data_IF_109965834369
#
_entry.id   IF_109965834369
#
_cell.length_a   1.000
_cell.length_b   1.000
_cell.length_c   1.000
_cell.angle_alpha   90.00
_cell.angle_beta   90.00
_cell.angle_gamma   90.00
#
_symmetry.space_group_name_H-M   'P 1'
#
loop_
_entity.id
_entity.type
_entity.pdbx_description
1 polymer ?
#
# COMPACT_ATOMS: atom_id res chain seq x y z
N UNK A 1 -12.20 20.26 2.56
CA UNK A 1 -11.08 19.80 2.07
C UNK A 1 -10.37 18.81 3.06
N UNK A 2 -10.41 17.65 2.79
CA UNK A 2 -9.69 16.87 3.44
C UNK A 2 -8.05 17.37 3.26
N UNK A 3 -7.34 17.64 4.44
CA UNK A 3 -5.64 17.31 4.45
C UNK A 3 -5.04 16.21 4.62
N UNK A 4 -4.17 15.84 3.94
CA UNK A 4 -3.24 14.68 4.46
C UNK A 4 -2.93 15.00 5.55
N UNK A 5 -2.24 13.67 6.32
CA UNK A 5 -2.03 13.46 7.46
C UNK A 5 -0.37 14.55 7.52
N UNK A 6 -0.13 14.84 8.29
CA UNK A 6 1.41 15.60 8.09
C UNK A 6 2.47 14.81 7.52
N UNK A 7 2.80 13.45 7.82
CA UNK A 7 3.81 12.71 7.23
C UNK A 7 3.58 12.52 5.78
N UNK A 8 2.51 12.33 5.38
CA UNK A 8 2.05 12.47 3.63
C UNK A 8 2.16 14.08 3.27
N UNK A 9 1.77 15.21 3.93
CA UNK A 9 2.04 16.37 3.24
C UNK A 9 3.42 16.53 3.18
N UNK A 10 4.18 16.04 4.72
CA UNK A 10 5.74 16.17 3.95
C UNK A 10 6.47 15.59 3.14
N UNK A 11 5.95 14.52 2.80
CA UNK A 11 6.51 13.86 1.77
C UNK A 11 6.15 14.28 0.39
N UNK A 12 5.02 14.84 0.12
CA UNK A 12 4.43 15.36 -0.95
C UNK A 12 5.37 16.35 -1.09
N UNK A 13 5.42 17.75 -0.47
CA UNK A 13 5.97 18.42 -0.34
C UNK A 13 7.45 18.42 -0.75
N UNK A 14 8.07 17.29 -0.38
CA UNK A 14 9.81 17.11 -0.52
C UNK A 14 9.77 16.62 -2.06
N UNK A 15 8.87 16.12 -2.45
CA UNK A 15 8.99 15.56 -3.91
C UNK A 15 8.78 17.00 -5.09
N UNK A 16 8.07 17.96 -4.19
CA UNK A 16 7.24 18.98 -4.92
C UNK A 16 6.42 18.82 -5.89
N UNK A 17 5.58 17.73 -5.16
CA UNK A 17 4.03 17.39 -5.58
C UNK A 17 2.85 17.96 -4.91
N UNK A 18 2.11 18.01 -5.47
CA UNK A 18 0.78 18.64 -5.35
C UNK A 18 -0.62 17.39 -5.71
N UNK A 19 -1.36 17.19 -4.55
CA UNK A 19 -2.79 16.47 -5.04
C UNK A 19 -3.09 16.62 -6.01
N UNK A 20 -3.45 15.69 -7.21
CA UNK A 20 -4.43 16.27 -8.09
C UNK A 20 -5.82 16.21 -7.95
N UNK A 21 -6.91 16.80 -8.28
CA UNK A 21 -8.21 16.72 -8.20
C UNK A 21 -8.53 15.16 -8.01
N UNK A 22 -8.35 14.37 -8.54
CA UNK A 22 -9.15 12.78 -8.33
C UNK A 22 -8.59 12.27 -7.47
N UNK A 23 -7.13 12.76 -7.32
CA UNK A 23 -6.50 12.38 -5.73
C UNK A 23 -7.26 12.51 -4.39
N UNK A 24 -7.64 14.24 -4.52
CA UNK A 24 -8.13 14.43 -3.51
C UNK A 24 -9.86 14.12 -2.91
N UNK A 25 -10.50 13.96 -4.53
CA UNK A 25 -11.95 12.93 -4.54
C UNK A 25 -11.54 11.63 -4.22
N UNK A 26 -10.69 10.95 -4.59
CA UNK A 26 -10.37 9.50 -4.48
C UNK A 26 -10.15 9.24 -2.87
N UNK A 27 -9.68 10.81 -1.92
CA UNK A 27 -9.25 10.29 -0.02
C UNK A 27 -10.71 10.93 0.19
N UNK A 28 -11.44 11.98 -0.38
CA UNK A 28 -12.73 12.76 -0.18
C UNK A 28 -13.37 11.67 0.72
N UNK A 29 -14.14 11.04 -0.63
CA UNK A 29 -15.12 10.06 -1.17
C UNK A 29 -14.38 8.18 -0.46
N UNK A 30 -13.43 7.84 -0.13
CA UNK A 30 -12.80 6.50 0.02
C UNK A 30 -14.02 5.52 0.94
N UNK A 31 -15.02 6.17 1.55
CA UNK A 31 -15.83 6.08 2.58
C UNK A 31 -17.02 6.08 2.18
N UNK A 32 -17.46 6.78 1.31
CA UNK A 32 -18.91 7.09 0.63
C UNK A 32 -19.48 5.94 -0.53
N UNK A 33 -18.30 5.25 -1.03
CA UNK A 33 -18.74 4.61 -2.28
C UNK A 33 -18.15 2.88 -1.99
N UNK A 34 -19.11 1.95 -2.50
CA UNK A 34 -18.36 0.95 -2.19
C UNK A 34 -17.49 0.27 -3.44
N UNK A 35 -17.58 0.97 -4.26
CA UNK A 35 -17.08 0.86 -5.37
C UNK A 35 -16.80 1.64 -6.38
N UNK A 36 -15.00 2.30 -6.81
CA UNK A 36 -14.96 3.91 -7.60
C UNK A 36 -14.10 3.13 -8.62
N UNK A 37 -14.21 3.84 -9.81
CA UNK A 37 -13.72 3.32 -11.08
C UNK A 37 -12.78 5.12 -11.09
N UNK A 38 -11.31 5.00 -11.16
CA UNK A 38 -10.75 6.34 -11.89
C UNK A 38 -10.10 5.78 -13.13
N UNK A 39 -10.39 7.12 -13.95
CA UNK A 39 -9.82 6.96 -15.46
C UNK A 39 -9.02 8.24 -15.90
N UNK A 40 -8.10 8.38 -15.79
CA UNK A 40 -7.26 9.01 -16.13
C UNK A 40 -6.05 8.60 -17.05
N UNK A 41 -5.31 9.35 -17.59
CA UNK A 41 -4.21 8.78 -18.80
C UNK A 41 -3.08 7.98 -18.03
N UNK A 42 -1.94 7.75 -19.10
CA UNK A 42 -1.02 6.72 -18.42
C UNK A 42 -0.20 7.71 -17.77
N UNK A 43 0.64 7.31 -17.07
CA UNK A 43 1.78 8.44 -16.47
C UNK A 43 1.13 9.55 -15.32
N UNK A 44 -0.58 9.40 -15.19
CA UNK A 44 -0.86 10.38 -14.27
C UNK A 44 -0.90 10.50 -12.71
N UNK A 45 -0.51 9.29 -12.50
CA UNK A 45 -0.31 8.89 -11.05
C UNK A 45 -1.43 8.34 -10.39
N UNK A 46 -2.44 7.32 -11.33
CA UNK A 46 -3.45 6.33 -11.13
C UNK A 46 -3.00 5.51 -10.51
N UNK A 47 -2.19 4.58 -9.97
CA UNK A 47 -1.67 3.35 -9.11
C UNK A 47 -1.18 4.24 -7.57
N UNK A 48 -0.98 5.57 -7.25
CA UNK A 48 -0.16 6.13 -6.32
C UNK A 48 -2.09 6.49 -5.52
N UNK A 49 -2.73 7.05 -6.58
CA UNK A 49 -4.06 7.50 -5.99
C UNK A 49 -4.93 6.20 -5.36
N UNK A 50 -4.45 4.90 -6.23
CA UNK A 50 -5.25 3.70 -5.59
C UNK A 50 -4.24 2.87 -4.37
N UNK A 51 -3.45 3.49 -3.73
CA UNK A 51 -2.71 3.46 -3.15
C UNK A 51 -3.10 4.24 -1.61
N UNK A 52 -3.04 5.66 -2.16
CA UNK A 52 -3.01 6.42 -0.78
C UNK A 52 -4.10 6.47 0.37
N UNK A 53 -5.29 6.09 0.08
CA UNK A 53 -6.77 5.36 0.77
C UNK A 53 -6.16 4.40 1.85
N UNK A 54 -5.38 3.42 1.11
CA UNK A 54 -4.66 2.18 2.06
C UNK A 54 -3.63 2.50 2.69
N UNK A 55 -3.16 3.43 2.25
CA UNK A 55 -1.47 3.69 2.83
C UNK A 55 -1.65 4.58 4.55
N UNK A 56 -2.83 5.39 3.87
CA UNK A 56 -3.08 6.95 5.25
C UNK A 56 -3.64 6.08 6.18
N UNK A 57 -4.56 4.97 5.91
CA UNK A 57 -5.53 4.34 6.32
C UNK A 57 -4.69 3.12 7.51
N UNK A 58 -3.64 2.85 7.14
CA UNK A 58 -2.78 2.09 7.50
C UNK A 58 -1.58 2.54 8.51
N UNK A 59 -1.62 3.84 7.89
CA UNK A 59 -0.89 4.73 9.06
C UNK A 59 -1.22 5.46 10.19
N UNK A 60 -2.32 5.47 9.97
CA UNK A 60 -3.29 5.66 11.43
C UNK A 60 -3.53 4.66 12.16
N UNK A 61 -3.80 3.16 11.67
CA UNK A 61 -3.61 2.25 12.65
C UNK A 61 -2.66 1.91 13.13
N UNK A 62 -1.48 2.22 13.17
CA UNK A 62 -0.09 2.08 13.96
C UNK A 62 0.26 3.93 14.66
N UNK A 63 -0.66 4.49 14.78
CA UNK A 63 -0.49 5.65 15.46
C UNK A 63 0.69 6.73 14.55
N UNK A 64 0.75 6.99 13.60
CA UNK A 64 1.85 7.79 13.02
C UNK A 64 1.23 9.07 13.11
N UNK A 65 0.04 9.41 13.42
CA UNK A 65 -0.70 10.36 13.39
C UNK A 65 0.83 11.49 14.77
N UNK A 66 0.61 10.52 15.78
CA UNK A 66 0.96 10.99 16.99
C UNK A 66 2.59 10.96 17.11
N UNK A 67 3.41 10.05 16.64
CA UNK A 67 4.80 9.75 16.21
C UNK A 67 5.44 11.05 15.61
N UNK A 68 4.32 11.67 14.53
CA UNK A 68 5.34 13.03 13.94
C UNK A 68 5.26 13.70 15.36
N UNK A 69 4.39 13.88 16.14
CA UNK A 69 4.88 15.11 17.43
C UNK A 69 5.53 14.68 18.39
N UNK A 70 5.78 13.21 18.56
CA UNK A 70 6.68 12.65 19.88
C UNK A 70 8.16 12.89 19.49
N UNK A 71 8.10 12.87 17.81
CA UNK A 71 9.78 13.15 17.29
C UNK A 71 10.45 14.37 17.12
N UNK A 72 9.68 15.52 17.76
CA UNK A 72 9.57 16.85 17.34
C UNK A 72 9.87 17.07 16.21
N UNK A 73 8.78 16.88 15.20
CA UNK A 73 9.28 17.32 14.00
C UNK A 73 7.96 18.34 13.86
N UNK A 74 7.75 19.16 15.00
CA UNK A 74 6.64 20.42 14.77
C UNK A 74 7.61 21.73 14.90
N UNK A 75 9.11 21.72 15.30
CA UNK A 75 9.87 22.55 15.80
C UNK A 75 10.29 23.04 14.32
N UNK A 76 10.40 22.41 13.27
CA UNK A 76 11.14 23.02 12.03
C UNK A 76 10.25 23.99 11.05
N UNK A 77 9.48 24.24 11.46
CA UNK A 77 8.37 24.55 10.31
C UNK A 77 8.33 26.31 10.89
N UNK A 78 8.70 27.02 11.91
CA UNK A 78 8.99 28.40 12.02
C UNK A 78 10.11 29.36 12.51
N UNK A 79 10.93 28.92 12.06
CA UNK A 79 12.32 29.71 11.42
C UNK A 79 12.58 29.51 10.65
N UNK A 80 12.14 29.92 9.66
CA UNK A 80 12.72 30.71 8.22
C UNK A 80 12.17 32.17 7.85
N UNK A 81 12.01 33.02 9.13
CA UNK A 81 12.16 34.56 8.43
C UNK A 81 13.68 35.02 9.21
N UNK A 82 15.02 35.01 8.35
CA UNK A 82 15.37 36.07 8.29
C UNK A 82 16.88 35.60 7.95
N UNK A 83 17.38 36.06 6.51
CA UNK A 83 19.08 35.61 6.08
C UNK A 83 19.61 36.22 7.15
N UNK A 84 20.65 35.01 7.14
CA UNK A 84 22.08 35.43 6.95
C UNK A 84 22.96 33.38 7.06
N UNK A 85 24.15 33.83 6.15
CA UNK A 85 24.62 32.57 5.95
C UNK A 85 25.23 31.92 7.24
N UNK A 86 25.31 31.06 6.86
CA UNK A 86 26.33 29.90 7.89
C UNK A 86 27.63 29.37 6.76
N UNK A 87 28.51 29.56 7.84
CA UNK A 87 29.65 29.43 7.63
C UNK A 87 29.90 27.90 7.24
N UNK A 88 30.04 27.67 6.52
CA UNK A 88 30.79 25.82 6.41
C UNK A 88 32.42 25.49 7.08
N UNK A 89 32.26 25.23 8.10
CA UNK A 89 33.78 25.04 8.57
C UNK A 89 34.17 23.39 8.35
N UNK A 90 35.15 23.21 7.93
CA UNK A 90 35.79 21.61 7.33
C UNK A 90 36.17 20.97 8.52
N UNK A 91 36.46 19.78 7.90
CA UNK A 91 37.65 18.53 8.46
C UNK A 91 37.82 18.26 9.85
N UNK A 92 37.66 16.89 10.05
CA UNK A 92 38.82 16.36 10.91
C UNK A 92 38.94 14.72 10.22
N UNK A 93 39.21 14.61 9.52
CA UNK A 93 40.05 12.92 8.88
C UNK A 93 40.65 12.30 10.31
N UNK A 94 40.38 11.40 10.73
CA UNK A 94 41.55 10.54 11.60
C UNK A 94 41.76 8.78 10.69
N UNK A 95 42.46 8.11 9.91
CA UNK A 95 42.81 7.10 9.59
C UNK A 95 42.95 6.18 10.57
N UNK A 96 42.95 5.26 10.88
CA UNK A 96 44.06 4.24 11.35
C UNK A 96 43.30 2.57 11.29
N UNK A 97 43.66 1.83 10.67
CA UNK A 97 44.03 0.27 10.27
C UNK A 97 44.05 -0.70 11.51
N UNK A 98 43.71 -1.29 10.69
CA UNK A 98 43.97 -2.83 11.32
C UNK A 98 43.65 -3.99 12.65
N UNK A 99 42.78 -5.33 11.49
CA UNK A 99 42.84 -6.41 11.67
C UNK A 99 43.62 -6.75 13.05
N UNK A 100 42.45 -7.97 13.89
CA UNK A 100 42.77 -9.29 14.17
C UNK A 100 41.71 -10.33 14.74
N UNK A 101 41.40 -11.26 14.11
CA UNK A 101 40.68 -12.62 14.27
C UNK A 101 40.61 -12.75 15.99
N UNK A 102 39.75 -12.92 16.53
CA UNK A 102 39.47 -14.33 17.71
C UNK A 102 38.31 -14.49 17.54
N UNK A 103 38.14 -16.50 17.45
CA UNK A 103 36.95 -17.01 18.14
C UNK A 103 36.56 -16.92 19.27
N UNK A 104 35.92 -16.86 19.94
CA UNK A 104 35.27 -17.16 20.96
C UNK A 104 33.78 -17.43 21.65
N UNK A 105 33.62 -18.85 21.27
CA UNK A 105 32.53 -19.44 21.83
C UNK A 105 31.93 -19.10 23.31
N UNK A 106 30.89 -18.44 23.58
CA UNK A 106 30.16 -18.44 24.93
C UNK A 106 28.60 -18.57 25.15
N UNK A 107 28.80 -19.70 25.37
CA UNK A 107 27.00 -19.87 26.11
C UNK A 107 25.95 -19.03 26.40
N UNK A 108 24.94 -19.64 26.65
CA UNK A 108 23.50 -19.00 26.88
C UNK A 108 23.51 -18.36 28.58
N UNK A 109 22.82 -17.17 28.73
CA UNK A 109 22.48 -17.01 29.63
C UNK A 109 20.94 -16.57 29.57
N UNK A 110 20.11 -17.01 29.91
CA UNK A 110 18.49 -17.21 30.29
C UNK A 110 17.93 -16.18 30.45
N UNK A 111 16.95 -15.14 30.09
CA UNK A 111 15.77 -14.81 30.51
C UNK A 111 15.67 -13.53 31.26
N UNK A 112 15.27 -12.50 30.68
CA UNK A 112 14.19 -11.56 30.58
C UNK A 112 13.31 -11.27 29.54
N UNK A 113 12.30 -11.90 29.41
CA UNK A 113 11.38 -11.69 28.56
C UNK A 113 10.68 -10.10 28.92
N UNK A 114 10.96 -9.08 28.06
CA UNK A 114 10.64 -7.81 28.21
C UNK A 114 9.12 -8.09 27.75
N UNK A 115 8.03 -7.82 28.38
CA UNK A 115 6.51 -7.80 27.65
C UNK A 115 6.70 -6.18 26.99
N UNK A 116 6.93 -6.59 25.43
CA UNK A 116 7.24 -5.28 24.76
C UNK A 116 5.35 -4.88 24.29
N UNK A 117 4.76 -3.84 25.29
CA UNK A 117 3.33 -3.55 24.22
C UNK A 117 3.79 -3.63 23.34
N UNK A 118 2.77 -4.53 22.72
CA UNK A 118 2.19 -5.10 21.16
C UNK A 118 1.81 -3.29 20.71
N UNK A 119 2.56 -2.99 19.47
CA UNK A 119 2.06 -1.79 18.84
C UNK A 119 1.16 -1.92 18.09
N UNK A 120 0.21 -1.33 18.69
CA UNK A 120 -0.87 -1.15 18.02
C UNK A 120 -0.95 -0.99 16.53
N UNK A 121 -1.51 -1.91 15.59
CA UNK A 121 -1.05 -1.83 13.81
C UNK A 121 -2.42 -3.20 13.20
N UNK A 122 -2.16 -2.54 12.19
CA UNK A 122 -2.94 -3.87 11.50
C UNK A 122 -2.38 -5.03 11.49
N UNK A 123 -3.48 -6.41 11.77
CA UNK A 123 -2.60 -7.60 11.87
C UNK A 123 -3.56 -8.13 10.88
N UNK A 124 -3.06 -8.19 9.46
CA UNK A 124 -3.39 -9.40 8.61
C UNK A 124 -3.62 -8.49 7.03
N UNK A 125 -4.29 -9.01 6.19
CA UNK A 125 -4.35 -8.63 5.05
C UNK A 125 -5.16 -7.25 4.89
N UNK A 126 -4.87 -6.07 4.80
CA UNK A 126 -5.89 -5.14 4.46
C UNK A 126 -6.30 -4.49 3.02
N UNK A 127 -4.94 -4.87 2.36
CA UNK A 127 -5.23 -4.38 0.41
C UNK A 127 -4.93 -5.66 -0.10
N UNK A 128 -5.76 -5.58 -1.46
CA UNK A 128 -5.28 -6.61 -2.00
C UNK A 128 -5.46 -5.80 -3.77
N UNK A 129 -3.57 -5.41 -4.50
CA UNK A 129 -3.86 -4.92 -5.74
C UNK A 129 -4.01 -6.51 -6.52
N UNK A 130 -5.13 -6.04 -7.81
CA UNK A 130 -4.60 -7.01 -8.26
C UNK A 130 -4.09 -6.15 -10.35
N UNK A 131 -3.51 -6.85 -10.30
CA UNK A 131 -2.97 -6.56 -12.09
C UNK A 131 -2.46 -7.68 -13.06
N UNK A 132 -3.36 -7.60 -14.17
CA UNK A 132 -3.14 -8.81 -15.74
C UNK A 132 -1.15 -8.67 -15.57
N UNK A 133 -0.41 -8.07 -15.26
CA UNK A 133 0.70 -7.75 -15.91
C UNK A 133 1.55 -8.42 -14.69
N UNK A 134 2.90 -9.28 -14.93
CA UNK A 134 3.89 -9.41 -13.84
C UNK A 134 5.09 -8.61 -14.34
N UNK A 135 5.01 -7.34 -15.07
CA UNK A 135 5.86 -6.29 -15.09
C UNK A 135 5.81 -5.21 -14.48
N UNK A 136 5.31 -5.60 -13.64
CA UNK A 136 4.80 -3.98 -12.42
C UNK A 136 5.43 -3.85 -11.85
N UNK A 137 7.05 -4.22 -11.97
CA UNK A 137 8.11 -4.08 -10.43
C UNK A 137 8.57 -2.67 -10.26
N UNK A 138 8.41 -1.36 -11.63
CA UNK A 138 8.97 -0.55 -11.42
C UNK A 138 8.16 0.49 -11.04
N UNK A 139 6.72 0.57 -11.78
CA UNK A 139 5.38 1.47 -10.87
C UNK A 139 5.46 1.38 -9.57
N UNK A 140 4.99 -0.23 -9.50
CA UNK A 140 4.64 -0.68 -7.67
C UNK A 140 5.91 -0.07 -6.99
N UNK A 141 6.78 -0.14 -7.13
CA UNK A 141 8.26 0.29 -6.40
C UNK A 141 8.22 1.83 -6.44
N UNK A 142 8.02 2.92 -7.10
CA UNK A 142 7.79 3.87 -7.26
C UNK A 142 6.53 4.48 -6.60
N UNK A 143 5.58 3.83 -6.76
CA UNK A 143 4.25 4.36 -6.22
C UNK A 143 3.41 3.36 -4.96
N UNK A 144 4.49 2.11 -4.40
CA UNK A 144 4.48 2.16 -3.30
C UNK A 144 5.17 1.51 -2.65
N UNK A 145 6.35 0.92 -2.53
CA UNK A 145 7.51 0.66 -1.94
C UNK A 145 8.23 1.73 -1.46
N UNK A 146 8.29 2.56 -2.00
CA UNK A 146 9.24 4.16 -2.06
C UNK A 146 8.47 4.96 -1.44
N UNK A 147 6.94 5.03 -1.39
CA UNK A 147 6.42 5.88 -0.08
C UNK A 147 6.82 5.54 1.52
N UNK A 148 6.19 3.84 1.29
CA UNK A 148 6.69 3.34 2.27
C UNK A 148 7.55 3.42 3.18
N UNK A 149 8.92 3.32 2.53
CA UNK A 149 10.37 3.85 2.66
C UNK A 149 10.52 5.08 3.65
N UNK A 150 10.08 5.87 2.38
CA UNK A 150 10.70 7.29 2.70
C UNK A 150 9.80 7.87 3.85
N UNK A 151 8.34 7.51 4.14
CA UNK A 151 7.52 7.62 5.69
C UNK A 151 8.18 6.93 6.28
N UNK A 152 8.99 6.14 6.53
CA UNK A 152 8.83 5.02 7.41
C UNK A 152 7.54 4.17 8.05
N UNK A 153 6.99 4.11 7.12
CA UNK A 153 5.48 3.39 7.34
C UNK A 153 5.84 1.85 7.96
N UNK A 154 5.17 1.42 9.04
CA UNK A 154 5.30 0.23 9.49
C UNK A 154 4.47 -0.34 8.34
N UNK A 155 4.34 -0.94 7.37
CA UNK A 155 3.54 -1.37 6.43
C UNK A 155 4.35 -2.48 5.67
N UNK A 156 3.74 -3.38 5.47
CA UNK A 156 4.19 -4.36 4.88
C UNK A 156 3.90 -5.16 3.32
N UNK A 157 4.62 -4.71 2.17
CA UNK A 157 4.14 -4.94 1.05
C UNK A 157 4.71 -6.05 0.31
N UNK A 158 4.08 -7.19 -0.24
CA UNK A 158 4.73 -8.58 -0.53
C UNK A 158 3.66 -9.50 -1.53
N UNK A 159 4.86 -9.19 -2.82
CA UNK A 159 3.84 -10.29 -3.92
C UNK A 159 4.01 -11.43 -4.17
N UNK A 160 2.39 -11.48 -4.74
CA UNK A 160 2.54 -13.50 -4.63
C UNK A 160 1.77 -13.91 -5.99
N UNK A 161 2.51 -14.33 -6.84
CA UNK A 161 1.95 -14.71 -8.37
C UNK A 161 2.46 -16.20 -8.53
N UNK A 162 1.81 -16.66 -9.89
CA UNK A 162 3.00 -18.27 -10.12
C UNK A 162 4.06 -18.23 -9.60
N UNK A 163 4.96 -17.91 -10.16
CA UNK A 163 6.59 -17.63 -9.50
C UNK A 163 7.27 -17.80 -7.60
N UNK A 164 5.89 -16.73 -7.45
CA UNK A 164 6.33 -17.30 -5.93
C UNK A 164 6.67 -18.40 -5.04
N UNK A 165 8.03 -18.78 -4.74
CA UNK A 165 8.30 -19.96 -3.95
C UNK A 165 7.81 -20.47 -2.93
N UNK A 166 7.27 -21.59 -2.89
CA UNK A 166 6.21 -22.34 -2.14
C UNK A 166 6.44 -21.76 -0.48
N UNK A 167 7.78 -22.28 0.00
CA UNK A 167 8.00 -21.56 1.55
C UNK A 167 7.20 -19.94 1.50
N UNK A 168 7.81 -19.01 0.91
CA UNK A 168 6.87 -17.80 0.98
C UNK A 168 5.61 -17.70 0.93
N UNK A 169 4.61 -18.32 -0.11
CA UNK A 169 3.68 -18.68 -0.16
C UNK A 169 2.61 -19.34 1.27
N UNK A 170 3.42 -20.23 1.68
CA UNK A 170 2.99 -20.62 3.13
C UNK A 170 3.38 -19.73 4.36
N UNK A 171 4.33 -18.64 4.45
CA UNK A 171 4.31 -17.86 5.15
C UNK A 171 3.33 -16.65 5.37
N UNK A 172 3.11 -16.55 3.88
CA UNK A 172 2.21 -15.31 3.96
C UNK A 172 1.09 -15.78 4.13
N UNK A 173 0.64 -17.07 4.40
CA UNK A 173 -0.48 -17.36 4.79
C UNK A 173 -0.82 -17.55 5.76
N UNK A 174 -0.22 -18.03 6.46
CA UNK A 174 0.14 -18.13 8.20
C UNK A 174 0.28 -16.01 8.53
N UNK A 175 1.05 -15.57 7.69
CA UNK A 175 0.99 -14.59 8.31
C UNK A 175 1.25 -13.54 7.04
N UNK A 176 -0.06 -12.70 6.54
CA UNK A 176 -0.19 -11.89 5.47
C UNK A 176 0.59 -10.85 5.58
N UNK A 177 0.72 -10.45 4.95
CA UNK A 177 1.17 -9.00 4.48
C UNK A 177 -0.04 -7.81 4.76
N UNK A 178 0.49 -6.49 5.01
CA UNK A 178 -0.74 -5.53 4.91
C UNK A 178 -0.85 -5.14 3.55
N UNK A 179 -0.22 -5.52 2.71
CA UNK A 179 -0.67 -5.42 1.25
C UNK A 179 -0.11 -6.32 0.39
N UNK A 180 -1.14 -7.12 -0.33
CA UNK A 180 -0.76 -8.20 -1.10
C UNK A 180 -0.89 -7.82 -2.76
N UNK A 181 0.39 -7.75 -3.54
CA UNK A 181 -0.11 -7.83 -5.05
C UNK A 181 -0.25 -8.67 -5.78
N UNK A 182 -1.12 -8.77 -6.38
CA UNK A 182 -1.16 -10.50 -7.20
C UNK A 182 -1.87 -10.12 -8.86
N UNK A 183 -2.25 -11.56 -9.42
CA UNK A 183 -2.86 -11.32 -10.68
C UNK A 183 -3.98 -12.47 -10.39
N UNK A 184 -5.34 -12.35 -11.82
CA UNK A 184 -6.31 -13.04 -11.44
C UNK A 184 -6.36 -14.31 -10.91
N UNK A 185 -5.49 -15.01 -11.44
CA UNK A 185 -5.20 -16.93 -11.47
C UNK A 185 -4.67 -16.80 -10.43
N UNK A 186 -3.53 -16.15 -9.49
CA UNK A 186 -3.38 -16.65 -8.19
C UNK A 186 -4.02 -15.75 -7.06
N UNK A 187 -5.12 -15.15 -7.48
CA UNK A 187 -5.93 -14.71 -6.35
C UNK A 187 -7.20 -15.96 -6.37
N UNK A 188 -7.64 -16.55 -7.57
CA UNK A 188 -8.43 -17.68 -7.51
C UNK A 188 -7.88 -18.87 -7.16
N UNK A 189 -6.89 -18.88 -6.97
CA UNK A 189 -5.87 -19.98 -6.34
C UNK A 189 -5.67 -19.73 -4.98
N UNK A 190 -5.90 -18.74 -4.70
CA UNK A 190 -5.76 -18.61 -2.94
C UNK A 190 -7.34 -19.01 -2.13
N UNK A 191 -8.51 -18.03 -3.08
CA UNK A 191 -9.91 -18.38 -2.90
C UNK A 191 -10.25 -19.81 -2.78
N UNK A 192 -9.77 -20.76 -3.17
CA UNK A 192 -9.51 -22.20 -3.30
C UNK A 192 -9.37 -22.84 -1.91
N UNK A 193 -8.27 -21.83 -1.23
CA UNK A 193 -7.73 -22.45 0.35
C UNK A 193 -8.92 -22.83 0.97
N UNK A 194 -9.14 -23.70 2.02
CA UNK A 194 -10.16 -24.36 3.00
C UNK A 194 -9.70 -22.89 4.17
N UNK A 195 -8.95 -22.61 4.22
CA UNK A 195 -8.91 -21.46 5.23
C UNK A 195 -8.64 -19.83 4.31
N UNK A 196 -9.56 -19.89 3.65
CA UNK A 196 -9.49 -18.56 2.65
C UNK A 196 -9.74 -17.21 3.27
N UNK A 197 -11.15 -17.83 4.24
CA UNK A 197 -12.10 -16.90 5.20
C UNK A 197 -10.97 -15.93 6.10
N UNK A 198 -9.79 -16.58 7.04
CA UNK A 198 -8.75 -16.17 7.71
C UNK A 198 -7.91 -15.05 7.15
N UNK A 199 -7.38 -15.75 5.57
CA UNK A 199 -6.60 -14.77 5.21
C UNK A 199 -7.42 -13.10 4.03
N UNK A 200 -8.93 -13.44 3.68
CA UNK A 200 -9.25 -12.25 3.42
C UNK A 200 -10.25 -11.46 4.36
N UNK A 201 -10.78 -12.15 5.47
CA UNK A 201 -11.93 -11.72 6.54
C UNK A 201 -11.47 -10.13 7.03
N UNK A 202 -10.24 -9.85 6.84
CA UNK A 202 -9.80 -8.61 7.40
C UNK A 202 -9.88 -7.80 6.32
N UNK A 203 -9.63 -8.11 5.02
CA UNK A 203 -9.69 -7.05 3.64
C UNK A 203 -10.79 -5.88 3.71
N UNK A 204 -9.82 -4.94 3.25
CA UNK A 204 -10.74 -3.56 3.37
C UNK A 204 -10.92 -2.68 2.15
N UNK A 205 -9.85 -3.29 1.02
CA UNK A 205 -9.87 -2.74 -0.15
C UNK A 205 -8.73 -3.69 -1.36
N UNK A 206 -9.72 -3.67 -2.33
CA UNK A 206 -9.30 -4.31 -3.46
C UNK A 206 -9.41 -3.06 -4.30
N UNK A 207 -7.66 -3.34 -4.90
CA UNK A 207 -7.52 -2.22 -6.21
C UNK A 207 -7.17 -3.14 -7.48
N UNK A 208 -7.85 -3.15 -8.68
CA UNK A 208 -7.82 -3.65 -9.70
C UNK A 208 -7.32 -3.07 -10.76
N UNK A 209 -6.27 -2.68 -11.36
CA UNK A 209 -5.31 -2.08 -12.31
C UNK A 209 -5.67 -2.35 -13.45
N UNK A 210 -5.06 -1.57 -14.79
CA UNK A 210 -6.03 -1.94 -15.61
C UNK A 210 -7.20 -2.56 -16.08
N UNK A 211 -8.36 -1.88 -15.50
CA UNK A 211 -9.55 -2.74 -15.22
C UNK A 211 -10.17 -2.75 -16.73
N UNK A 212 -9.65 -1.80 -17.70
CA UNK A 212 -10.07 -2.15 -19.07
C UNK A 212 -9.38 -3.31 -19.81
N UNK A 213 -8.52 -3.65 -19.90
CA UNK A 213 -7.65 -4.52 -20.24
C UNK A 213 -8.01 -6.07 -19.55
N UNK A 214 -8.46 -5.86 -18.41
CA UNK A 214 -9.21 -7.17 -17.98
C UNK A 214 -10.59 -7.27 -18.74
N UNK A 215 -11.58 -6.13 -18.62
CA UNK A 215 -13.12 -6.91 -18.56
C UNK A 215 -13.36 -7.36 -20.14
N UNK A 216 -12.41 -6.77 -21.25
CA UNK A 216 -12.24 -7.30 -22.10
C UNK A 216 -11.89 -9.04 -22.71
N UNK A 217 -11.68 -9.49 -21.86
CA UNK A 217 -11.04 -10.87 -21.81
C UNK A 217 -11.46 -12.17 -21.14
N UNK A 218 -11.55 -13.02 -20.93
CA UNK A 218 -11.59 -14.17 -20.12
C UNK A 218 -10.82 -14.22 -18.97
N UNK A 219 -9.82 -13.66 -18.76
CA UNK A 219 -9.49 -13.29 -17.63
C UNK A 219 -9.99 -12.35 -16.15
N UNK A 220 -10.77 -11.58 -16.89
CA UNK A 220 -11.80 -10.12 -16.72
C UNK A 220 -13.16 -11.63 -16.31
N UNK A 221 -13.17 -12.42 -16.53
CA UNK A 221 -14.57 -13.33 -16.10
C UNK A 221 -14.26 -14.02 -15.23
N UNK A 222 -12.64 -14.27 -15.10
CA UNK A 222 -12.41 -14.96 -13.89
C UNK A 222 -11.77 -14.11 -12.42
N UNK A 223 -12.18 -13.09 -12.99
CA UNK A 223 -11.75 -12.22 -11.44
C UNK A 223 -12.91 -11.72 -11.38
N UNK A 224 -14.35 -11.75 -11.99
CA UNK A 224 -15.44 -11.13 -11.61
C UNK A 224 -15.72 -12.30 -10.75
N UNK A 225 -15.77 -13.44 -10.87
CA UNK A 225 -15.82 -14.95 -10.71
C UNK A 225 -14.93 -14.84 -8.98
N UNK A 226 -13.82 -14.47 -9.03
CA UNK A 226 -13.33 -13.98 -7.87
C UNK A 226 -14.03 -13.18 -6.94
N UNK A 227 -13.62 -11.75 -7.20
CA UNK A 227 -14.80 -10.77 -6.70
C UNK A 227 -15.86 -11.33 -6.27
N UNK A 228 -16.49 -11.93 -6.71
CA UNK A 228 -17.56 -12.46 -6.22
C UNK A 228 -17.91 -13.15 -4.45
N UNK A 229 -17.04 -14.18 -5.17
CA UNK A 229 -16.21 -15.18 -3.82
C UNK A 229 -15.48 -14.43 -2.78
N UNK A 230 -14.95 -13.59 -2.86
CA UNK A 230 -14.30 -12.28 -2.38
C UNK A 230 -15.31 -11.88 -1.48
N UNK A 231 -16.14 -11.26 -2.11
CA UNK A 231 -17.21 -10.44 -1.45
C UNK A 231 -18.19 -11.27 -0.03
N UNK A 232 -18.05 -12.69 -0.26
CA UNK A 232 -18.70 -13.88 0.78
C UNK A 232 -17.39 -13.52 1.71
N UNK A 233 -16.23 -13.45 1.76
CA UNK A 233 -15.35 -13.63 2.81
C UNK A 233 -15.20 -12.26 3.83
N UNK A 234 -15.16 -10.96 2.99
CA UNK A 234 -15.47 -9.58 3.23
C UNK A 234 -16.34 -8.35 2.58
N UNK A 235 -17.37 -8.51 2.85
CA UNK A 235 -18.39 -7.95 2.51
C UNK A 235 -18.71 -6.17 2.57
N UNK A 236 -17.53 -5.54 3.16
CA UNK A 236 -17.41 -4.72 3.40
C UNK A 236 -16.70 -4.09 2.41
N UNK A 237 -15.82 -5.04 1.88
CA UNK A 237 -14.02 -4.63 1.11
C UNK A 237 -14.88 -4.01 -0.22
N UNK A 238 -14.16 -2.75 -0.03
CA UNK A 238 -14.24 -1.69 -1.20
C UNK A 238 -13.70 -1.91 -2.29
N UNK A 239 -13.82 -1.32 -3.31
CA UNK A 239 -12.82 -1.89 -4.65
C UNK A 239 -13.16 -0.57 -5.59
N UNK A 240 -11.64 -0.72 -5.97
CA UNK A 240 -10.93 0.50 -6.93
C UNK A 240 -10.52 0.09 -8.06
N UNK A 241 -10.96 0.34 -8.95
CA UNK A 241 -10.76 0.14 -10.26
C UNK A 241 -10.03 1.19 -11.21
N UNK A 242 -8.67 0.91 -11.47
CA UNK A 242 -7.99 2.15 -12.11
C UNK A 242 -7.97 1.76 -13.37
N UNK A 243 -7.80 2.17 -14.13
CA UNK A 243 -8.17 2.27 -15.70
C UNK A 243 -7.40 4.14 -16.78
N UNK A 244 -7.05 3.27 -17.97
CA UNK A 244 -6.92 4.82 -18.84
C UNK A 244 -8.20 4.82 -19.52
N UNK A 245 -8.20 5.78 -19.88
CA UNK A 245 -9.45 6.67 -20.91
C UNK A 245 -10.19 5.43 -21.98
N UNK A 246 -10.96 5.24 -21.53
CA UNK A 246 -12.05 4.29 -21.85
C UNK A 246 -13.01 5.19 -22.76
N UNK A 247 -13.91 4.07 -23.89
CA UNK A 247 -15.30 4.86 -24.72
C UNK A 247 -16.12 4.83 -23.44
N UNK A 248 -16.29 3.23 -22.69
CA UNK A 248 -17.81 3.44 -22.53
C UNK A 248 -17.24 3.03 -20.74
N UNK A 249 -16.97 4.31 -19.72
CA UNK A 249 -16.85 4.42 -18.66
C UNK A 249 -17.71 4.08 -17.43
N UNK A 250 -19.28 3.68 -18.17
CA UNK A 250 -20.32 3.19 -17.32
C UNK A 250 -19.97 1.72 -17.32
N UNK A 251 -20.18 1.28 -18.59
CA UNK A 251 -20.01 -0.50 -18.81
C UNK A 251 -18.82 -0.71 -17.99
N UNK A 252 -17.46 -0.64 -17.95
CA UNK A 252 -16.53 -0.43 -16.94
C UNK A 252 -16.55 -0.82 -15.17
N UNK A 253 -17.67 0.51 -15.19
CA UNK A 253 -18.01 1.07 -13.72
C UNK A 253 -18.83 -0.63 -12.80
N UNK A 254 -19.98 -0.67 -13.93
CA UNK A 254 -20.67 -1.55 -14.08
C UNK A 254 -20.10 -3.31 -13.73
N UNK A 255 -19.07 -3.54 -14.48
CA UNK A 255 -18.25 -4.36 -14.62
C UNK A 255 -17.96 -4.35 -13.18
N UNK A 256 -17.01 -3.58 -12.83
CA UNK A 256 -16.16 -3.64 -11.54
C UNK A 256 -17.19 -3.57 -10.28
N UNK A 257 -18.36 -2.97 -10.27
CA UNK A 257 -19.11 -3.43 -9.23
C UNK A 257 -19.55 -4.38 -8.85
N UNK A 258 -20.08 -5.04 -9.82
CA UNK A 258 -21.32 -6.39 -10.32
C UNK A 258 -22.62 -6.03 -10.12
N UNK A 259 -23.57 -7.02 -10.37
CA UNK A 259 -24.93 -6.87 -9.94
C UNK A 259 -25.83 -5.84 -9.55
N UNK A 260 -25.39 -5.95 -7.99
CA UNK A 260 -26.07 -4.95 -7.16
C UNK A 260 -25.61 -3.74 -6.53
N UNK A 261 -24.80 -3.02 -7.44
CA UNK A 261 -24.07 -1.87 -7.00
C UNK A 261 -23.60 -1.09 -7.90
N UNK A 262 -23.41 0.01 -8.28
CA UNK A 262 -22.54 1.48 -8.91
C UNK A 262 -21.93 1.73 -9.13
N UNK A 263 -20.74 1.89 -9.51
CA UNK A 263 -19.35 2.35 -9.37
C UNK A 263 -19.49 3.95 -9.43
N UNK A 264 -18.66 4.73 -8.26
CA UNK A 264 -18.31 6.34 -8.39
C UNK A 264 -17.38 6.32 -9.54
N UNK A 265 -17.75 6.95 -10.76
CA UNK A 265 -16.46 7.07 -11.62
C UNK A 265 -15.84 8.64 -11.07
N UNK A 266 -14.64 8.85 -11.39
CA UNK A 266 -13.68 9.59 -11.23
C UNK A 266 -12.64 9.81 -12.03
#
# INVERSE_FOLDING_TARGET
>A
MTSLPAAFSKWFKQKGWQLRDYQQTMLTEKDQHDCTLLIAPTGAGKTLSGFLPSLIELAETYGMSELAEAFGMSELAETVEDGAPIEVSETRQLSGSRETDEHVETKATDRQAKKGKEKGGFNGLHTLYISPLKALTQDIHRNLLQPIEEMSLPITAETRTGDTPSHKRQRQRKKPPNILLTTPESLMLMLSYADADKLFGKLKRVIIDETHSLMANKRGDFLSLALARLSVFSPHCKRIGLSATVAFPETLGAWLAGSDSVANII
#
